data_IF_335148648472
#
_entry.id   IF_335148648472
#
_cell.length_a   1.000
_cell.length_b   1.000
_cell.length_c   1.000
_cell.angle_alpha   90.00
_cell.angle_beta   90.00
_cell.angle_gamma   90.00
#
_symmetry.space_group_name_H-M   'P 1'
#
loop_
_entity.id
_entity.type
_entity.pdbx_description
1 polymer ?
#
# COMPACT_ATOMS: atom_id res chain seq x y z
N UNK A 1 -15.07 -20.20 -2.62
CA UNK A 1 -14.22 -19.60 -1.93
C UNK A 1 -13.29 -18.75 -2.07
N UNK A 2 -13.18 -17.79 -1.93
CA UNK A 2 -12.60 -16.26 -2.32
C UNK A 2 -11.01 -15.58 -1.38
N UNK A 3 -10.53 -16.41 -1.92
CA UNK A 3 -8.99 -15.59 -1.09
C UNK A 3 -8.61 -14.12 -1.65
N UNK A 4 -8.32 -13.61 -0.47
CA UNK A 4 -8.12 -11.92 -0.57
C UNK A 4 -6.55 -12.24 -0.26
N UNK A 5 -5.73 -11.70 -0.82
CA UNK A 5 -4.21 -11.04 -0.28
C UNK A 5 -4.20 -9.28 -0.34
N UNK A 6 -3.39 -9.33 0.66
CA UNK A 6 -2.72 -8.12 1.12
C UNK A 6 -1.67 -7.62 1.62
N UNK A 7 -0.43 -6.95 1.93
CA UNK A 7 0.44 -6.82 2.58
C UNK A 7 -0.02 -6.29 4.13
N UNK A 8 0.51 -6.36 4.79
CA UNK A 8 1.11 -5.30 6.28
C UNK A 8 1.72 -4.29 6.09
N UNK A 9 1.66 -3.50 6.19
CA UNK A 9 2.57 -2.07 6.48
C UNK A 9 2.82 -1.28 5.36
N UNK A 10 1.50 -1.30 4.56
CA UNK A 10 2.04 -0.93 3.49
C UNK A 10 2.20 0.84 3.39
N UNK A 11 2.10 1.18 4.77
CA UNK A 11 2.18 2.40 4.87
C UNK A 11 3.98 2.28 5.45
N UNK A 12 4.63 1.63 5.86
CA UNK A 12 5.89 1.85 6.52
C UNK A 12 6.70 2.40 5.83
N UNK A 13 8.02 3.49 6.69
CA UNK A 13 8.60 4.29 5.59
C UNK A 13 9.57 3.66 5.02
N UNK A 14 10.17 2.44 5.64
CA UNK A 14 11.45 1.70 4.96
C UNK A 14 10.85 1.68 3.52
N UNK A 15 9.69 0.98 3.42
CA UNK A 15 8.90 0.37 2.40
C UNK A 15 8.73 1.88 1.24
N UNK A 16 8.31 2.73 1.85
CA UNK A 16 7.96 4.02 1.11
C UNK A 16 9.39 4.72 0.26
N UNK A 17 10.41 4.45 1.42
CA UNK A 17 12.14 5.28 1.17
C UNK A 17 12.66 4.08 0.10
N UNK A 18 12.33 3.10 0.33
CA UNK A 18 13.15 2.12 -0.88
C UNK A 18 12.38 2.96 -2.35
N UNK A 19 11.14 3.35 -2.25
CA UNK A 19 11.49 4.33 -3.96
C UNK A 19 10.39 2.87 -4.53
N UNK A 20 10.49 1.41 -4.02
CA UNK A 20 10.07 0.73 -5.13
C UNK A 20 8.31 -0.10 -5.43
N UNK A 21 8.08 0.31 -4.27
CA UNK A 21 6.81 0.13 -3.86
C UNK A 21 5.62 1.42 -5.13
N UNK A 22 5.53 2.40 -4.31
CA UNK A 22 5.09 3.35 -4.96
C UNK A 22 6.00 4.04 -6.58
N UNK A 23 4.84 4.24 -7.31
CA UNK A 23 5.59 5.37 -8.45
C UNK A 23 5.48 7.30 -8.22
N UNK A 24 6.53 6.94 -9.17
CA UNK A 24 6.86 8.61 -8.47
C UNK A 24 5.55 9.29 -8.79
N UNK A 25 5.02 9.95 -7.54
CA UNK A 25 3.61 11.03 -7.33
C UNK A 25 3.63 10.45 -6.30
N UNK A 26 3.24 9.27 -5.86
CA UNK A 26 2.42 8.96 -4.86
C UNK A 26 3.28 9.13 -2.95
N UNK A 27 3.26 10.31 -2.95
CA UNK A 27 3.88 11.04 -1.81
C UNK A 27 2.67 11.38 -0.59
N UNK A 28 1.30 11.92 -1.14
CA UNK A 28 0.26 11.58 -0.04
C UNK A 28 -0.09 10.49 0.37
N UNK A 29 -0.50 9.81 1.55
CA UNK A 29 -1.18 8.68 2.27
C UNK A 29 -2.01 8.36 1.33
N UNK A 30 -3.26 9.54 0.41
CA UNK A 30 -4.73 8.99 -0.27
C UNK A 30 -3.86 8.34 -1.33
N UNK A 31 -2.65 8.94 -1.99
CA UNK A 31 -2.00 8.45 -3.40
C UNK A 31 -1.89 7.23 -3.28
N UNK A 32 -0.91 7.50 -2.16
CA UNK A 32 -0.93 5.32 -1.61
C UNK A 32 -1.81 4.53 -1.79
N UNK A 33 -3.11 4.95 -0.85
CA UNK A 33 -4.03 4.06 -0.60
C UNK A 33 -4.84 3.67 -1.94
N UNK A 34 -4.97 5.18 -3.09
CA UNK A 34 -5.58 4.67 -4.25
C UNK A 34 -4.90 3.45 -5.34
N UNK A 35 -3.83 4.02 -4.99
CA UNK A 35 -2.74 3.10 -5.52
C UNK A 35 -2.59 1.32 -5.12
N UNK A 36 -2.26 1.07 -3.60
CA UNK A 36 -2.70 0.24 -3.36
C UNK A 36 -3.74 -0.48 -3.03
N UNK A 37 -5.48 0.15 -3.44
CA UNK A 37 -6.60 -0.30 -3.66
C UNK A 37 -6.34 -0.78 -4.85
N UNK A 38 -6.18 -0.16 -5.83
CA UNK A 38 -5.90 -0.71 -7.06
C UNK A 38 -5.31 -2.12 -7.75
N UNK A 39 -4.25 -2.60 -6.44
CA UNK A 39 -3.51 -3.80 -6.46
C UNK A 39 -4.06 -5.14 -5.69
N UNK A 40 -4.33 -4.52 -4.33
CA UNK A 40 -4.95 -5.21 -3.52
C UNK A 40 -6.09 -5.22 -2.93
N UNK A 41 -6.96 -6.64 -2.90
CA UNK A 41 -8.47 -5.93 -2.58
C UNK A 41 -8.74 -6.19 -0.80
N UNK A 42 -7.73 -6.09 0.10
CA UNK A 42 -7.11 -6.11 1.27
C UNK A 42 -6.48 -5.78 1.83
N UNK A 43 -6.39 -4.41 2.92
CA UNK A 43 -5.14 -4.25 3.36
C UNK A 43 -5.51 -4.19 5.24
N UNK A 44 -4.48 -4.09 6.09
CA UNK A 44 -3.88 -3.99 7.28
C UNK A 44 -4.41 -2.81 8.07
N UNK A 45 -5.05 -2.27 8.16
CA UNK A 45 -5.10 -1.18 9.87
C UNK A 45 -4.45 -1.51 11.02
N UNK A 46 -3.57 -1.16 11.33
CA UNK A 46 -3.18 -1.55 13.02
C UNK A 46 -3.04 0.25 13.66
N UNK A 47 -3.45 0.10 14.46
CA UNK A 47 -3.78 1.73 15.07
C UNK A 47 -2.64 2.11 16.31
#
# INVERSE_FOLDING_TARGET
>A
MSIRIGTASWTDVTLIKSGRFYPKGCTSAEARLRFYAGHFPLVEVDW
#
